data_IF_885037827742
#
_entry.id   IF_885037827742
#
_cell.length_a   1.000
_cell.length_b   1.000
_cell.length_c   1.000
_cell.angle_alpha   90.00
_cell.angle_beta   90.00
_cell.angle_gamma   90.00
#
_symmetry.space_group_name_H-M   'P 1'
#
loop_
_entity.id
_entity.type
_entity.pdbx_description
1 polymer ?
#
# COMPACT_ATOMS: atom_id res chain seq x y z
N UNK A 1 -17.76 31.34 5.32
CA UNK A 1 -16.63 31.14 4.47
C UNK A 1 -15.84 29.37 4.88
N UNK A 2 -15.86 28.86 5.54
CA UNK A 2 -15.97 27.23 5.76
C UNK A 2 -15.94 26.53 4.90
N UNK A 3 -17.79 26.52 5.01
CA UNK A 3 -18.45 25.71 4.46
C UNK A 3 -18.36 26.35 2.71
N UNK A 4 -17.66 27.59 1.92
CA UNK A 4 -17.76 27.71 0.94
C UNK A 4 -16.37 26.74 0.62
N UNK A 5 -15.30 26.99 1.16
CA UNK A 5 -14.51 26.09 1.20
C UNK A 5 -14.21 25.01 0.89
N UNK A 6 -14.81 24.42 1.90
CA UNK A 6 -14.87 22.43 1.62
C UNK A 6 -15.28 22.31 0.64
N UNK A 7 -16.72 23.38 0.57
CA UNK A 7 -17.90 22.71 -0.94
C UNK A 7 -16.75 22.85 -1.98
N UNK A 8 -16.38 24.02 -2.38
CA UNK A 8 -15.64 24.15 -3.44
C UNK A 8 -14.49 23.23 -3.41
N UNK A 9 -13.59 22.73 -2.71
CA UNK A 9 -12.54 21.74 -2.72
C UNK A 9 -13.67 20.46 -3.27
N UNK A 10 -14.27 19.96 -2.49
CA UNK A 10 -15.37 19.04 -2.85
C UNK A 10 -16.03 18.58 -4.27
N UNK A 11 -16.47 19.58 -4.56
CA UNK A 11 -17.27 19.85 -5.61
C UNK A 11 -16.32 19.61 -6.81
N UNK A 12 -15.53 20.92 -6.86
CA UNK A 12 -14.22 20.61 -7.63
C UNK A 12 -13.74 19.34 -8.03
N UNK A 13 -13.38 18.27 -6.90
CA UNK A 13 -12.95 16.93 -7.12
C UNK A 13 -14.10 15.69 -7.33
N UNK A 14 -15.25 16.27 -6.87
CA UNK A 14 -16.11 15.31 -7.89
C UNK A 14 -16.45 14.97 -8.92
N UNK A 15 -16.13 15.71 -10.17
CA UNK A 15 -16.11 16.07 -11.60
C UNK A 15 -15.24 15.42 -11.85
N UNK A 16 -13.57 15.06 -11.08
CA UNK A 16 -12.10 14.50 -11.83
C UNK A 16 -11.84 12.87 -11.51
N UNK A 17 -10.95 13.02 -11.99
CA UNK A 17 -10.33 11.69 -11.46
C UNK A 17 -9.56 11.49 -10.28
N UNK A 18 -10.72 11.10 -9.28
CA UNK A 18 -10.60 10.99 -7.70
C UNK A 18 -9.60 9.73 -7.05
N UNK A 19 -8.50 10.82 -6.09
CA UNK A 19 -7.37 9.94 -5.62
C UNK A 19 -7.83 10.79 -4.24
N UNK A 20 -7.76 9.96 -2.73
CA UNK A 20 -8.05 9.91 -1.71
C UNK A 20 -7.28 10.94 -1.06
N UNK A 21 -6.21 10.98 -1.68
CA UNK A 21 -5.75 12.83 -1.08
C UNK A 21 -6.08 13.93 -1.62
N UNK A 22 -6.89 13.95 -3.00
CA UNK A 22 -7.64 15.28 -3.66
C UNK A 22 -8.27 15.93 -2.22
N UNK A 23 -9.10 15.37 -1.09
CA UNK A 23 -9.75 15.64 -0.98
C UNK A 23 -9.18 16.45 0.93
N UNK A 24 -7.59 16.06 1.14
CA UNK A 24 -6.78 17.21 1.91
C UNK A 24 -6.78 18.65 2.27
N UNK A 25 -6.68 19.25 1.18
CA UNK A 25 -6.85 21.07 0.55
C UNK A 25 -8.17 21.37 1.61
N UNK A 26 -9.40 20.27 1.99
CA UNK A 26 -10.73 20.60 3.00
C UNK A 26 -10.81 20.43 4.31
N UNK A 27 -9.47 19.97 4.68
CA UNK A 27 -9.32 18.90 5.73
C UNK A 27 -8.74 20.06 7.13
N UNK A 28 -8.38 21.75 6.58
CA UNK A 28 -8.64 22.50 7.90
C UNK A 28 -9.76 23.17 7.58
N UNK A 29 -9.97 23.39 7.27
CA UNK A 29 -11.92 24.10 7.07
C UNK A 29 -12.52 22.93 7.67
N UNK A 30 -12.92 21.70 7.45
CA UNK A 30 -13.17 20.97 8.60
C UNK A 30 -13.17 20.89 9.94
N UNK A 31 -11.72 20.76 10.08
CA UNK A 31 -11.01 21.24 11.13
C UNK A 31 -11.82 22.07 12.56
N UNK A 32 -11.65 23.33 11.64
CA UNK A 32 -12.24 24.63 11.82
C UNK A 32 -13.55 24.52 12.04
N UNK A 33 -14.24 24.05 11.14
CA UNK A 33 -15.89 23.44 11.49
C UNK A 33 -16.10 23.27 12.58
N UNK A 34 -15.83 21.81 12.47
CA UNK A 34 -15.54 20.74 13.91
C UNK A 34 -15.33 21.76 15.09
N UNK A 35 -14.01 22.41 14.92
CA UNK A 35 -13.69 22.90 16.41
C UNK A 35 -15.00 24.11 17.02
N UNK A 36 -15.67 24.77 16.04
CA UNK A 36 -16.97 25.47 16.39
C UNK A 36 -17.67 25.12 16.63
N UNK A 37 -18.39 23.94 15.99
CA UNK A 37 -19.57 23.32 17.00
C UNK A 37 -19.53 22.86 17.77
N UNK A 38 -18.50 21.77 18.33
CA UNK A 38 -17.73 21.67 19.44
C UNK A 38 -17.94 22.65 20.41
N UNK A 39 -17.49 23.88 20.25
CA UNK A 39 -17.27 24.86 21.03
C UNK A 39 -18.77 25.64 21.45
N UNK A 40 -19.62 25.50 20.58
CA UNK A 40 -21.05 26.10 20.70
C UNK A 40 -21.71 24.71 21.74
N UNK A 41 -21.54 23.58 21.83
CA UNK A 41 -22.27 22.86 22.58
C UNK A 41 -23.35 22.61 22.58
N UNK A 42 -23.95 22.45 21.24
CA UNK A 42 -25.72 22.78 21.14
C UNK A 42 -26.57 21.33 21.32
N UNK A 43 -27.73 20.89 21.67
CA UNK A 43 -28.07 19.58 21.89
C UNK A 43 -27.99 18.87 20.96
N UNK A 44 -28.05 19.15 19.81
CA UNK A 44 -27.86 18.16 18.22
C UNK A 44 -26.16 17.73 18.73
N UNK A 45 -25.30 18.48 19.22
CA UNK A 45 -23.87 18.23 19.41
C UNK A 45 -23.65 16.59 20.16
N UNK A 46 -24.94 17.06 21.53
CA UNK A 46 -25.00 15.58 21.89
C UNK A 46 -25.20 14.24 21.64
N UNK A 47 -26.76 14.40 20.89
CA UNK A 47 -26.83 13.56 19.95
C UNK A 47 -25.74 12.46 18.76
N UNK A 48 -24.97 13.85 18.17
CA UNK A 48 -24.32 13.44 17.06
C UNK A 48 -22.68 12.41 18.03
N UNK A 49 -22.41 13.17 19.20
CA UNK A 49 -21.61 12.47 20.08
C UNK A 49 -21.54 11.15 20.92
N UNK A 50 -23.12 10.92 20.93
CA UNK A 50 -23.87 9.24 21.34
C UNK A 50 -23.31 8.54 19.80
N UNK A 51 -24.08 9.09 18.64
CA UNK A 51 -23.91 8.26 17.50
C UNK A 51 -22.52 7.92 17.29
N UNK A 52 -21.06 9.07 16.87
CA UNK A 52 -19.74 8.86 17.03
C UNK A 52 -19.55 7.64 18.02
N UNK A 53 -19.28 7.72 19.39
CA UNK A 53 -19.58 6.63 20.36
C UNK A 53 -20.06 5.32 19.93
N UNK A 54 -21.16 5.36 20.03
CA UNK A 54 -21.76 4.02 18.84
C UNK A 54 -20.89 3.34 17.86
N UNK A 55 -20.88 4.34 16.52
CA UNK A 55 -19.79 3.78 15.69
C UNK A 55 -18.74 3.51 16.47
N UNK A 56 -18.26 4.21 17.30
CA UNK A 56 -16.51 3.80 17.94
C UNK A 56 -16.71 2.26 18.61
N UNK A 57 -17.95 2.10 19.40
CA UNK A 57 -17.75 0.71 20.20
C UNK A 57 -18.37 0.30 19.27
N UNK A 58 -18.82 0.31 18.16
CA UNK A 58 -19.00 -1.25 17.09
C UNK A 58 -17.65 -1.18 16.26
N UNK A 59 -16.64 -0.46 16.52
CA UNK A 59 -15.31 -0.53 15.39
C UNK A 59 -14.55 -1.30 16.69
N UNK A 60 -14.61 -1.21 17.96
CA UNK A 60 -13.89 -1.56 18.94
C UNK A 60 -14.27 -3.00 18.79
N UNK A 61 -15.61 -3.44 19.42
CA UNK A 61 -16.06 -4.86 19.05
C UNK A 61 -15.53 -5.65 18.03
N UNK A 62 -15.64 -4.73 17.02
CA UNK A 62 -15.56 -5.89 15.45
C UNK A 62 -14.03 -6.03 15.18
N UNK A 63 -13.02 -4.75 15.34
CA UNK A 63 -11.56 -4.97 15.95
C UNK A 63 -11.36 -5.94 16.78
N UNK A 64 -11.96 -6.11 17.99
CA UNK A 64 -11.79 -7.07 19.22
C UNK A 64 -11.76 -8.49 18.45
N UNK A 65 -13.00 -8.49 18.27
CA UNK A 65 -13.76 -9.73 17.59
C UNK A 65 -12.74 -10.67 16.23
N UNK A 66 -11.84 -9.74 15.14
CA UNK A 66 -11.08 -10.05 14.55
C UNK A 66 -9.72 -10.59 15.00
N UNK A 67 -9.35 -9.70 16.43
CA UNK A 67 -8.22 -10.22 17.02
C UNK A 67 -8.34 -11.26 17.84
N UNK A 68 -9.48 -11.73 18.30
CA UNK A 68 -10.14 -12.77 18.81
C UNK A 68 -9.64 -13.79 17.93
N UNK A 69 -10.61 -14.00 16.63
CA UNK A 69 -10.63 -15.23 15.70
C UNK A 69 -9.40 -15.57 15.15
N UNK A 70 -8.00 -14.39 15.42
CA UNK A 70 -6.76 -15.03 14.60
C UNK A 70 -5.68 -15.01 15.87
N UNK A 71 -5.88 -14.54 17.10
CA UNK A 71 -5.12 -14.88 18.28
C UNK A 71 -4.17 -15.97 18.38
N UNK A 72 -4.64 -16.85 18.11
CA UNK A 72 -3.87 -18.82 18.20
C UNK A 72 -3.38 -18.47 16.99
N UNK A 73 -3.87 -17.40 15.37
CA UNK A 73 -3.19 -17.95 14.63
C UNK A 73 -1.24 -17.64 14.12
N UNK A 74 -0.56 -18.60 13.53
CA UNK A 74 0.47 -18.64 13.46
C UNK A 74 0.96 -17.09 12.59
N UNK A 75 2.23 -16.72 12.53
CA UNK A 75 2.42 -15.21 11.77
C UNK A 75 4.34 -15.79 11.18
N UNK A 76 3.97 -16.70 10.83
CA UNK A 76 5.63 -17.06 9.89
C UNK A 76 6.22 -16.55 9.06
N UNK A 77 7.11 -15.67 9.19
CA UNK A 77 7.99 -14.91 7.71
C UNK A 77 7.10 -13.15 7.87
N UNK A 78 7.15 -13.18 6.45
CA UNK A 78 6.32 -11.58 6.25
C UNK A 78 4.81 -12.10 5.86
N UNK A 79 4.17 -11.04 5.40
CA UNK A 79 2.86 -10.91 5.22
C UNK A 79 2.21 -11.34 4.10
N UNK A 80 3.33 -11.02 2.96
CA UNK A 80 2.99 -11.59 1.57
C UNK A 80 2.71 -12.71 1.14
N UNK A 81 3.19 -13.49 2.36
CA UNK A 81 2.79 -15.59 1.47
C UNK A 81 1.20 -15.46 1.68
N UNK A 82 0.46 -14.79 2.95
CA UNK A 82 -1.15 -14.65 3.38
C UNK A 82 -2.03 -13.68 2.63
N UNK A 83 -1.00 -12.86 2.00
CA UNK A 83 -2.07 -12.17 1.05
C UNK A 83 -2.64 -12.87 -0.65
N UNK A 84 -3.59 -12.66 -0.72
CA UNK A 84 -4.22 -12.88 -2.11
C UNK A 84 -3.80 -12.20 -2.93
N UNK A 85 -2.79 -12.43 -3.69
CA UNK A 85 -1.73 -11.63 -5.04
C UNK A 85 -3.17 -11.49 -6.19
N UNK A 86 -3.45 -10.04 -6.40
CA UNK A 86 -4.41 -9.90 -7.40
C UNK A 86 -3.90 -8.69 -7.85
N UNK A 87 -2.38 -8.45 -9.25
CA UNK A 87 -1.90 -7.82 -9.60
C UNK A 87 -2.72 -6.82 -10.69
N UNK A 88 -4.25 -7.05 -11.00
CA UNK A 88 -5.07 -6.45 -11.57
C UNK A 88 -5.43 -5.17 -10.57
N UNK A 89 -5.69 -5.29 -9.69
CA UNK A 89 -6.22 -3.94 -8.99
C UNK A 89 -5.06 -3.32 -8.09
N UNK A 90 -4.01 -3.12 -8.56
CA UNK A 90 -2.81 -2.34 -8.35
C UNK A 90 -3.41 -0.88 -8.62
N UNK A 91 -3.90 -1.06 -9.90
CA UNK A 91 -4.35 0.32 -10.40
C UNK A 91 -5.49 1.51 -9.03
N UNK A 92 -5.85 0.90 -8.41
CA UNK A 92 -7.08 1.72 -7.48
C UNK A 92 -5.98 1.44 -6.68
N UNK A 93 -6.18 2.99 -5.16
CA UNK A 93 -5.15 3.08 -4.20
C UNK A 93 -6.01 2.29 -3.10
N UNK A 94 -6.79 2.05 -3.18
CA UNK A 94 -7.59 0.53 -1.89
C UNK A 94 -7.65 -0.34 -2.73
N UNK A 95 -7.01 -1.37 -3.83
CA UNK A 95 -6.77 -2.44 -4.44
C UNK A 95 -6.38 -3.37 -3.43
N UNK A 96 -5.17 -3.13 -2.70
CA UNK A 96 -4.68 -3.78 -1.66
C UNK A 96 -5.29 -4.58 -0.50
N UNK A 97 -6.87 -3.55 -0.54
CA UNK A 97 -7.25 -4.52 0.76
C UNK A 97 -8.17 -5.48 0.17
N UNK A 98 -8.04 -5.55 -0.87
CA UNK A 98 -9.04 -6.51 -1.58
C UNK A 98 -7.94 -8.39 -1.13
N UNK A 99 -6.60 -7.70 -1.22
CA UNK A 99 -5.47 -8.72 -0.96
C UNK A 99 -5.78 -9.63 0.77
N UNK A 100 -6.27 -8.80 1.33
CA UNK A 100 -6.50 -9.51 2.43
C UNK A 100 -7.57 -10.64 2.83
N UNK A 101 -6.56 -11.51 3.25
CA UNK A 101 -7.23 -12.85 3.86
C UNK A 101 -7.58 -13.20 5.13
N UNK A 102 -7.73 -13.64 5.88
CA UNK A 102 -8.14 -14.15 7.54
C UNK A 102 -7.10 -14.23 7.86
N UNK A 103 -6.21 -15.19 7.25
CA UNK A 103 -4.57 -15.55 7.57
C UNK A 103 -3.52 -14.23 8.20
N UNK A 104 -3.62 -13.06 7.02
CA UNK A 104 -3.28 -11.60 7.03
C UNK A 104 -3.23 -10.90 8.38
N UNK A 105 -4.77 -10.79 8.91
CA UNK A 105 -4.88 -10.57 10.08
C UNK A 105 -4.00 -10.75 11.27
N UNK A 106 -3.11 -12.18 11.33
CA UNK A 106 -2.39 -12.61 12.31
C UNK A 106 -1.16 -11.69 12.67
N UNK A 107 -0.90 -11.12 11.28
CA UNK A 107 0.32 -10.40 11.19
C UNK A 107 -0.16 -9.26 11.80
N UNK A 108 -1.27 -8.65 12.02
CA UNK A 108 -1.68 -7.46 12.18
C UNK A 108 -1.90 -7.74 14.23
N UNK A 109 -1.67 -8.28 14.45
CA UNK A 109 -2.30 -8.59 15.87
C UNK A 109 -2.01 -6.36 16.48
N UNK A 110 -0.58 -6.63 16.80
CA UNK A 110 -0.44 -5.41 17.53
C UNK A 110 -1.11 -4.02 17.16
N UNK A 111 -1.39 -3.54 15.75
CA UNK A 111 -2.29 -3.09 15.08
C UNK A 111 -3.61 -3.12 15.82
N UNK A 112 -4.16 -4.01 15.39
CA UNK A 112 -5.74 -4.32 16.14
C UNK A 112 -5.47 -4.45 16.93
N UNK A 113 -4.94 -4.76 18.46
CA UNK A 113 -4.93 -4.26 19.55
C UNK A 113 -4.87 -2.80 19.83
N UNK A 114 -4.47 -2.04 19.14
CA UNK A 114 -4.10 -0.65 19.35
C UNK A 114 -5.16 0.16 18.68
N UNK A 115 -5.96 -0.48 17.44
CA UNK A 115 -6.72 0.03 16.96
C UNK A 115 -8.29 -0.47 17.89
N UNK A 116 -8.35 -1.44 18.58
CA UNK A 116 -9.59 -1.80 19.24
C UNK A 116 -9.68 -0.70 20.39
N UNK A 117 -8.14 -0.56 21.03
CA UNK A 117 -8.06 0.19 22.30
C UNK A 117 -7.93 1.69 22.13
N UNK A 118 -8.25 2.16 21.01
CA UNK A 118 -8.22 3.45 20.42
C UNK A 118 -9.88 3.54 20.20
N UNK A 119 -10.54 2.77 19.99
CA UNK A 119 -12.06 2.67 19.20
C UNK A 119 -12.79 2.81 20.49
N UNK A 120 -12.70 2.03 21.98
CA UNK A 120 -12.45 2.18 22.95
C UNK A 120 -12.58 3.32 23.30
N UNK A 121 -11.37 4.05 23.80
CA UNK A 121 -10.94 5.55 24.53
C UNK A 121 -12.00 6.65 23.27
N UNK A 122 -12.10 6.56 21.89
CA UNK A 122 -13.11 7.22 21.49
C UNK A 122 -14.51 7.07 21.92
N UNK A 123 -15.37 5.93 22.20
CA UNK A 123 -16.38 5.65 22.31
C UNK A 123 -16.30 6.21 23.88
N UNK A 124 -15.63 5.84 25.30
CA UNK A 124 -15.31 6.29 26.46
C UNK A 124 -16.05 7.82 26.71
N UNK A 125 -15.39 8.49 25.83
CA UNK A 125 -15.12 10.03 25.80
C UNK A 125 -16.08 10.74 25.21
N UNK A 126 -17.03 9.99 24.21
CA UNK A 126 -18.20 10.04 23.54
C UNK A 126 -19.66 10.24 24.22
N UNK A 127 -19.15 9.00 25.09
CA UNK A 127 -20.61 8.93 25.50
C UNK A 127 -21.59 9.42 26.13
N UNK A 128 -21.08 10.20 27.21
CA UNK A 128 -21.01 11.87 27.84
C UNK A 128 -20.38 12.73 27.38
N UNK A 129 -21.09 13.43 26.60
CA UNK A 129 -20.81 14.81 25.71
C UNK A 129 -20.17 15.84 26.86
N UNK A 130 -18.62 16.08 27.24
CA UNK A 130 -18.24 16.90 27.52
C UNK A 130 -17.14 18.29 26.66
N UNK A 131 -17.68 19.04 26.54
CA UNK A 131 -16.80 19.35 25.16
C UNK A 131 -15.52 19.14 25.43
N UNK A 132 -14.85 19.63 26.43
CA UNK A 132 -13.29 19.48 26.78
C UNK A 132 -12.81 18.51 26.52
N UNK A 133 -13.51 17.03 27.59
CA UNK A 133 -13.29 15.87 27.80
C UNK A 133 -13.29 15.17 26.14
N UNK A 134 -14.34 15.44 25.46
CA UNK A 134 -14.43 14.98 24.63
C UNK A 134 -13.34 15.41 23.47
N UNK A 135 -13.53 16.35 23.29
CA UNK A 135 -12.19 16.76 22.22
C UNK A 135 -10.93 15.71 22.17
N UNK A 136 -10.53 16.37 23.88
CA UNK A 136 -9.23 15.60 24.17
C UNK A 136 -9.42 13.61 24.08
N UNK A 137 -10.55 13.65 24.38
CA UNK A 137 -10.76 11.80 23.84
C UNK A 137 -10.86 11.36 22.60
N UNK A 138 -10.76 12.13 21.71
CA UNK A 138 -11.27 12.18 19.88
C UNK A 138 -9.74 12.38 19.91
N UNK A 139 -9.24 13.27 20.22
CA UNK A 139 -7.68 13.59 19.79
C UNK A 139 -7.05 12.34 20.04
N UNK A 140 -6.73 11.54 21.30
CA UNK A 140 -6.35 10.79 21.85
C UNK A 140 -6.81 9.57 20.96
N UNK A 141 -7.85 9.25 20.75
CA UNK A 141 -8.56 8.38 19.82
C UNK A 141 -7.49 8.51 18.62
N UNK A 142 -7.83 9.44 17.95
CA UNK A 142 -7.13 9.80 16.80
C UNK A 142 -5.29 9.43 16.29
N UNK A 143 -5.01 9.84 17.70
CA UNK A 143 -3.47 9.67 17.56
C UNK A 143 -2.73 8.19 17.80
N UNK A 144 -4.09 7.46 18.59
CA UNK A 144 -3.45 5.77 18.57
C UNK A 144 -3.52 5.14 17.86
N UNK A 145 -5.19 5.72 16.84
CA UNK A 145 -5.34 5.39 15.29
C UNK A 145 -4.58 4.96 14.50
N UNK A 146 -4.38 6.50 14.56
CA UNK A 146 -2.88 6.75 13.08
C UNK A 146 -1.56 5.99 13.68
N UNK A 147 -1.23 5.65 14.86
CA UNK A 147 -0.08 4.96 15.03
C UNK A 147 -0.49 3.43 14.58
N UNK A 148 -1.77 2.77 15.10
CA UNK A 148 -2.13 1.53 14.54
C UNK A 148 -1.92 1.41 13.36
N UNK A 149 -2.77 2.19 12.41
CA UNK A 149 -2.20 2.75 11.14
C UNK A 149 -0.51 2.50 10.50
N UNK A 150 0.24 3.10 11.08
CA UNK A 150 1.59 3.19 10.91
C UNK A 150 2.31 1.82 11.24
N UNK A 151 1.46 1.19 12.26
CA UNK A 151 2.17 -0.30 12.23
C UNK A 151 2.05 -0.87 11.49
N UNK A 152 0.77 -1.11 11.09
CA UNK A 152 -0.03 -1.62 10.02
C UNK A 152 0.98 -2.08 8.87
N UNK A 153 1.40 0.01 8.50
CA UNK A 153 1.95 0.15 7.30
C UNK A 153 3.29 -0.54 7.35
N UNK A 154 4.47 -0.73 8.72
CA UNK A 154 5.37 -1.47 8.56
C UNK A 154 5.10 -2.90 8.32
N UNK A 155 3.75 -3.83 8.71
CA UNK A 155 3.80 -5.05 8.63
C UNK A 155 3.63 -5.25 7.11
N UNK A 156 3.18 -4.30 6.49
CA UNK A 156 3.04 -4.39 5.08
C UNK A 156 4.10 -4.01 4.13
N UNK A 157 5.04 -3.47 4.66
CA UNK A 157 6.14 -3.10 3.75
C UNK A 157 6.82 -3.77 2.96
N UNK A 158 7.20 -5.30 3.84
CA UNK A 158 7.57 -6.07 2.58
C UNK A 158 6.90 -6.55 1.29
N UNK A 159 5.93 -6.28 1.57
CA UNK A 159 4.85 -6.77 0.07
C UNK A 159 4.86 -5.06 -0.51
N UNK A 160 4.37 -4.37 0.29
CA UNK A 160 4.64 -2.86 -0.72
C UNK A 160 5.96 -2.18 -1.46
N UNK A 161 6.76 -2.89 -0.37
CA UNK A 161 8.11 -1.98 -0.78
C UNK A 161 9.02 -2.94 -1.50
N UNK A 162 9.84 -2.93 -1.93
CA UNK A 162 11.07 -3.81 -2.83
C UNK A 162 12.08 -3.72 -2.03
N UNK A 163 11.98 -3.26 -0.61
CA UNK A 163 13.94 -2.37 -0.64
C UNK A 163 14.64 -4.10 -0.28
N UNK A 164 14.72 -5.03 -0.08
CA UNK A 164 14.82 -6.00 0.28
C UNK A 164 15.60 -5.99 -1.40
N UNK A 165 15.13 -6.45 -2.65
CA UNK A 165 15.56 -6.73 -3.99
C UNK A 165 16.46 -5.46 -4.51
N UNK A 166 16.05 -3.92 -4.09
CA UNK A 166 17.08 -3.31 -4.19
C UNK A 166 18.41 -3.20 -3.39
N UNK A 167 18.58 -3.97 -2.60
CA UNK A 167 19.42 -3.60 -1.30
C UNK A 167 20.36 -4.88 -1.78
N UNK A 168 19.72 -5.92 -2.33
CA UNK A 168 20.62 -7.12 -3.13
C UNK A 168 20.84 -7.07 -4.59
N UNK A 169 20.25 -6.05 -5.31
CA UNK A 169 20.32 -5.51 -6.35
C UNK A 169 21.75 -4.82 -6.45
N UNK A 170 22.02 -3.68 -5.23
CA UNK A 170 22.91 -2.91 -5.25
C UNK A 170 24.48 -3.38 -5.08
N UNK A 171 24.31 -4.36 -4.18
CA UNK A 171 25.25 -5.12 -3.84
C UNK A 171 25.53 -6.09 -4.96
N UNK A 172 25.05 -6.77 -6.07
CA UNK A 172 25.45 -7.48 -6.97
C UNK A 172 26.12 -7.11 -7.71
N UNK A 173 26.99 -7.99 -8.68
CA UNK A 173 27.36 -7.25 -10.32
C UNK A 173 26.60 -6.19 -11.04
N UNK A 174 26.94 -5.28 -11.43
CA UNK A 174 25.84 -4.80 -12.38
C UNK A 174 25.70 -5.49 -14.09
N UNK A 175 24.57 -5.44 -14.25
CA UNK A 175 24.26 -6.30 -15.66
C UNK A 175 23.08 -5.27 -15.74
N UNK A 176 22.14 -5.48 -16.80
CA UNK A 176 20.75 -5.05 -17.35
C UNK A 176 19.71 -5.35 -16.64
N UNK A 177 19.37 -4.46 -16.21
CA UNK A 177 17.97 -4.45 -15.37
C UNK A 177 16.50 -4.63 -16.17
N UNK A 178 15.73 -5.56 -15.85
CA UNK A 178 14.40 -5.82 -16.59
C UNK A 178 13.37 -5.81 -15.47
N UNK A 179 12.35 -4.81 -15.53
CA UNK A 179 11.02 -5.11 -14.46
C UNK A 179 9.94 -5.95 -15.58
N UNK A 180 9.41 -6.94 -14.84
CA UNK A 180 8.41 -8.05 -15.45
C UNK A 180 7.16 -7.48 -15.48
N UNK A 181 6.47 -6.67 -16.16
CA UNK A 181 5.28 -5.82 -16.18
C UNK A 181 4.96 -4.50 -15.45
N UNK A 182 4.25 -4.30 -14.26
CA UNK A 182 4.16 -3.20 -13.87
C UNK A 182 5.09 -2.54 -13.79
N UNK A 183 5.35 -1.61 -14.01
CA UNK A 183 6.58 -0.35 -13.22
C UNK A 183 6.38 -0.11 -11.66
N UNK A 184 5.61 0.25 -11.70
CA UNK A 184 4.74 0.62 -10.19
C UNK A 184 5.19 -0.02 -8.99
N UNK A 185 4.71 -1.57 -9.06
CA UNK A 185 4.98 -2.36 -8.35
C UNK A 185 6.45 -2.87 -7.55
N UNK A 186 7.68 -2.30 -9.06
CA UNK A 186 9.07 -2.38 -8.56
C UNK A 186 10.05 -0.74 -9.04
N UNK A 187 8.67 0.25 -8.56
CA UNK A 187 9.62 1.93 -8.69
C UNK A 187 10.53 1.34 -7.63
N UNK A 188 10.15 1.52 -6.65
CA UNK A 188 11.11 1.26 -5.23
C UNK A 188 12.58 0.88 -5.54
N UNK A 189 12.36 -0.35 -6.40
CA UNK A 189 13.54 -1.08 -6.48
C UNK A 189 14.66 0.41 -7.77
N UNK A 190 14.31 0.40 -8.39
CA UNK A 190 14.71 1.37 -9.03
C UNK A 190 15.32 2.86 -8.42
N UNK A 191 14.25 3.24 -7.69
CA UNK A 191 14.90 4.74 -6.34
C UNK A 191 16.32 3.73 -5.61
N UNK A 192 16.04 2.47 -4.51
CA UNK A 192 17.24 2.31 -3.57
C UNK A 192 18.13 1.54 -4.32
N UNK A 193 18.01 0.69 -5.79
CA UNK A 193 19.44 0.78 -6.11
C UNK A 193 20.19 1.49 -7.28
N UNK A 194 19.66 3.13 -7.17
CA UNK A 194 20.18 4.52 -7.60
C UNK A 194 20.66 3.34 -9.11
N UNK A 195 19.18 2.88 -10.08
CA UNK A 195 19.44 2.91 -11.19
C UNK A 195 19.40 3.73 -12.04
N UNK A 196 20.51 4.27 -13.15
CA UNK A 196 20.00 4.98 -14.12
C UNK A 196 18.94 4.94 -15.25
N UNK A 197 18.83 2.93 -15.67
CA UNK A 197 18.38 2.79 -17.04
C UNK A 197 17.51 1.68 -16.03
N UNK A 198 16.33 0.98 -16.54
CA UNK A 198 15.58 -0.26 -16.63
C UNK A 198 15.08 -0.38 -17.84
N UNK A 199 14.61 -2.10 -18.17
CA UNK A 199 14.00 -2.30 -19.13
C UNK A 199 12.59 -3.06 -18.54
N UNK A 200 11.18 -2.58 -19.64
CA UNK A 200 10.32 -3.33 -18.90
C UNK A 200 9.69 -4.29 -20.12
N UNK A 201 9.28 -5.52 -19.58
CA UNK A 201 9.03 -6.58 -19.85
C UNK A 201 7.64 -6.51 -19.95
N UNK A 202 6.81 -6.37 -21.16
CA UNK A 202 5.27 -6.29 -21.00
C UNK A 202 4.45 -5.11 -20.27
N UNK A 203 5.67 -3.70 -19.73
CA UNK A 203 5.25 -3.39 -19.24
C UNK A 203 4.87 -1.90 -20.41
N UNK A 204 4.08 -1.91 -21.14
CA UNK A 204 3.94 -0.82 -22.05
C UNK A 204 2.20 -0.70 -21.78
N UNK A 205 1.77 -0.22 -21.04
CA UNK A 205 0.48 0.18 -20.93
C UNK A 205 0.10 1.50 -19.38
N UNK A 206 -1.55 1.90 -19.66
CA UNK A 206 -1.32 3.23 -18.62
C UNK A 206 -0.67 4.32 -19.27
N UNK A 207 -0.32 5.11 -18.19
CA UNK A 207 0.67 6.52 -18.15
C UNK A 207 2.07 6.32 -19.43
N UNK A 208 2.43 4.94 -18.71
CA UNK A 208 3.85 4.84 -19.64
C UNK A 208 3.35 4.54 -20.88
N UNK A 209 2.57 3.93 -21.37
CA UNK A 209 1.90 3.55 -22.90
C UNK A 209 1.94 4.78 -23.40
N UNK A 210 1.14 5.93 -23.14
CA UNK A 210 1.05 7.48 -23.53
C UNK A 210 2.37 8.05 -23.72
N UNK A 211 3.33 8.25 -22.79
CA UNK A 211 4.43 8.52 -22.38
C UNK A 211 5.68 7.97 -23.82
N UNK A 212 5.39 6.70 -23.85
CA UNK A 212 6.28 6.41 -24.82
C UNK A 212 6.25 6.34 -26.51
N UNK A 213 5.32 7.25 -26.41
CA UNK A 213 4.82 7.62 -27.92
C UNK A 213 5.37 9.09 -28.44
N UNK A 214 6.06 9.79 -27.26
CA UNK A 214 6.65 11.41 -27.33
C UNK A 214 7.95 11.39 -28.18
N UNK A 215 8.35 12.09 -28.99
CA UNK A 215 9.65 12.32 -29.68
C UNK A 215 10.44 12.04 -28.56
N UNK A 216 11.57 11.50 -28.61
CA UNK A 216 12.86 11.12 -28.02
C UNK A 216 12.47 10.24 -26.17
N UNK A 217 11.19 9.64 -26.34
CA UNK A 217 10.86 8.80 -25.35
C UNK A 217 12.19 7.41 -25.61
N UNK A 218 12.61 7.30 -24.55
CA UNK A 218 13.44 6.03 -24.22
C UNK A 218 12.86 4.89 -24.79
N UNK A 219 14.07 3.92 -25.53
CA UNK A 219 13.25 2.80 -25.87
C UNK A 219 13.43 1.88 -24.86
N UNK A 220 12.83 1.27 -23.82
CA UNK A 220 12.77 0.77 -22.84
C UNK A 220 11.75 -0.35 -22.74
N UNK A 221 10.68 -0.53 -23.77
CA UNK A 221 9.65 -1.51 -23.33
C UNK A 221 10.29 -2.78 -24.39
N UNK A 222 10.06 -4.15 -24.00
CA UNK A 222 10.63 -5.35 -24.18
C UNK A 222 9.44 -5.88 -24.34
N UNK A 223 9.43 -7.06 -25.39
CA UNK A 223 9.05 -7.92 -26.25
C UNK A 223 9.06 -9.44 -25.53
N UNK A 224 8.45 -10.14 -25.97
CA UNK A 224 8.80 -11.35 -25.74
C UNK A 224 9.94 -12.42 -26.45
N UNK A 225 10.34 -11.56 -27.49
CA UNK A 225 11.09 -12.15 -28.30
C UNK A 225 12.09 -11.08 -28.10
N UNK A 226 12.57 -9.66 -27.68
CA UNK A 226 13.63 -9.18 -27.14
C UNK A 226 14.14 -9.55 -26.03
N UNK A 227 12.89 -9.97 -24.80
CA UNK A 227 13.38 -10.64 -23.66
C UNK A 227 14.68 -11.98 -23.60
N UNK A 228 14.00 -12.66 -24.39
CA UNK A 228 14.81 -14.29 -24.47
C UNK A 228 16.08 -13.18 -25.61
N UNK A 229 16.13 -12.37 -26.39
CA UNK A 229 17.82 -12.16 -27.03
C UNK A 229 17.98 -11.25 -25.91
N UNK A 230 17.83 -10.37 -24.70
CA UNK A 230 18.17 -9.96 -23.97
C UNK A 230 19.00 -11.10 -22.95
N UNK A 231 18.13 -12.06 -22.33
CA UNK A 231 18.32 -13.02 -21.34
C UNK A 231 19.42 -14.41 -22.38
N UNK A 232 19.75 -14.36 -23.23
CA UNK A 232 20.16 -15.13 -24.02
C UNK A 232 21.88 -14.96 -24.01
N UNK A 233 22.04 -13.39 -23.70
CA UNK A 233 23.63 -12.80 -24.21
C UNK A 233 24.68 -13.30 -23.17
N UNK A 234 26.03 -12.99 -23.27
CA UNK A 234 27.04 -13.79 -22.71
C UNK A 234 26.70 -12.51 -20.42
N UNK A 235 26.48 -11.60 -20.82
CA UNK A 235 26.38 -10.36 -19.93
C UNK A 235 25.25 -10.52 -18.74
N UNK A 236 25.40 -10.32 -18.05
CA UNK A 236 24.35 -10.49 -16.89
C UNK A 236 23.25 -9.56 -17.06
N UNK A 237 22.03 -10.25 -16.83
CA UNK A 237 20.71 -9.79 -17.29
C UNK A 237 20.03 -9.88 -15.79
N UNK A 238 19.24 -9.41 -14.81
CA UNK A 238 18.41 -9.09 -14.00
C UNK A 238 16.96 -8.80 -14.25
N UNK A 239 16.17 -9.99 -13.71
CA UNK A 239 14.80 -9.94 -14.05
C UNK A 239 14.05 -10.27 -12.78
N UNK A 240 13.11 -8.97 -12.49
CA UNK A 240 12.02 -8.71 -11.43
C UNK A 240 10.90 -9.48 -11.89
N UNK A 241 10.24 -9.88 -10.81
CA UNK A 241 8.72 -10.25 -11.08
C UNK A 241 7.91 -10.76 -9.86
N UNK A 242 6.79 -10.22 -10.13
CA UNK A 242 6.08 -10.69 -9.12
C UNK A 242 5.74 -12.88 -9.17
N UNK A 243 5.68 -13.03 -7.83
CA UNK A 243 5.58 -14.20 -7.49
C UNK A 243 4.76 -15.29 -8.85
N UNK A 244 3.25 -14.56 -8.99
CA UNK A 244 2.25 -15.08 -9.75
C UNK A 244 2.67 -15.73 -11.59
N UNK A 245 3.30 -14.68 -11.47
CA UNK A 245 4.82 -14.62 -12.78
C UNK A 245 6.00 -15.69 -13.00
N UNK A 246 5.75 -16.00 -11.71
CA UNK A 246 7.46 -16.71 -12.26
C UNK A 246 7.46 -17.93 -13.10
N UNK A 247 6.58 -19.25 -13.29
CA UNK A 247 6.06 -19.84 -14.26
C UNK A 247 6.05 -19.94 -15.29
N UNK A 248 5.50 -18.15 -15.43
CA UNK A 248 5.22 -17.95 -17.11
C UNK A 248 6.72 -17.27 -17.53
N UNK A 249 7.61 -16.66 -16.84
CA UNK A 249 8.73 -16.39 -17.12
C UNK A 249 9.80 -17.44 -17.57
N UNK A 250 9.68 -18.90 -16.30
CA UNK A 250 10.73 -19.76 -16.65
C UNK A 250 10.22 -20.77 -17.86
N UNK A 251 8.93 -20.68 -18.47
CA UNK A 251 8.42 -21.10 -19.05
C UNK A 251 9.10 -20.38 -20.62
N UNK A 252 8.86 -19.48 -20.65
CA UNK A 252 9.95 -18.19 -21.82
C UNK A 252 10.90 -18.30 -21.98
N UNK A 253 11.79 -18.23 -20.60
CA UNK A 253 13.20 -17.97 -20.80
C UNK A 253 13.36 -19.86 -20.70
N UNK A 254 13.12 -20.32 -20.42
CA UNK A 254 13.75 -21.68 -20.45
C UNK A 254 14.13 -22.16 -18.68
N UNK A 255 13.52 -22.93 -17.60
CA UNK A 255 13.96 -23.35 -16.98
C UNK A 255 14.98 -23.39 -16.58
N UNK A 256 15.86 -23.81 -17.30
CA UNK A 256 17.39 -24.11 -16.89
C UNK A 256 18.00 -22.51 -16.69
N UNK A 257 17.86 -22.33 -17.56
CA UNK A 257 18.60 -20.50 -17.67
C UNK A 257 17.91 -19.44 -16.69
N UNK A 258 17.42 -20.07 -15.57
CA UNK A 258 16.55 -18.81 -14.89
C UNK A 258 16.94 -18.90 -13.65
N UNK A 259 17.67 -18.45 -12.86
CA UNK A 259 18.33 -18.69 -11.74
C UNK A 259 18.05 -17.47 -10.33
N UNK A 260 17.23 -18.22 -9.74
CA UNK A 260 16.03 -17.51 -8.30
C UNK A 260 17.59 -17.43 -7.51
N UNK A 261 17.18 -15.93 -7.07
CA UNK A 261 18.64 -15.13 -6.68
C UNK A 261 17.83 -14.94 -4.95
N UNK A 262 17.02 -14.07 -4.84
CA UNK A 262 16.08 -13.72 -4.09
C UNK A 262 14.72 -13.38 -3.75
N UNK A 263 13.65 -14.19 -3.07
CA UNK A 263 12.12 -14.08 -2.57
C UNK A 263 12.01 -13.24 -1.59
N UNK A 264 11.57 -11.67 -2.00
CA UNK A 264 10.82 -10.78 -0.71
C UNK A 264 9.55 -9.94 -1.46
N UNK A 265 8.47 -10.55 -0.30
CA UNK A 265 7.43 -9.75 -0.42
C UNK A 265 6.41 -9.98 -1.56
N UNK A 266 6.68 -11.29 -1.91
CA UNK A 266 6.02 -12.29 -3.09
C UNK A 266 6.42 -11.68 -4.28
N UNK A 267 7.69 -11.11 -4.35
CA UNK A 267 8.24 -10.74 -5.39
C UNK A 267 9.92 -11.33 -5.73
N UNK A 268 10.31 -12.19 -7.27
CA UNK A 268 11.25 -12.23 -7.36
C UNK A 268 12.42 -11.71 -8.09
N UNK A 269 13.74 -11.83 -7.14
CA UNK A 269 14.93 -11.20 -8.32
C UNK A 269 15.21 -12.36 -9.02
N UNK A 270 15.54 -12.39 -10.23
CA UNK A 270 16.16 -13.70 -11.21
C UNK A 270 17.49 -12.81 -11.88
N UNK A 271 18.41 -14.40 -11.88
CA UNK A 271 19.45 -13.75 -13.14
C UNK A 271 19.59 -14.83 -14.13
N UNK A 272 19.94 -14.44 -15.41
CA UNK A 272 19.90 -15.61 -16.45
C UNK A 272 21.24 -16.19 -16.07
N UNK A 273 22.21 -16.34 -15.16
CA UNK A 273 23.05 -17.00 -14.65
C UNK A 273 23.21 -17.14 -13.01
N UNK A 274 23.93 -18.52 -12.51
CA UNK A 274 24.23 -18.67 -11.65
C UNK A 274 25.07 -17.69 -10.69
N UNK A 275 24.54 -17.15 -9.71
CA UNK A 275 25.16 -16.34 -9.09
C UNK A 275 26.33 -17.07 -7.71
N UNK A 276 27.59 -16.39 -7.70
CA UNK A 276 28.50 -17.42 -6.65
C UNK A 276 27.93 -16.71 -4.96
#
# INVERSE_FOLDING_TARGET
>A
MLVCWAGFVMVFFTFSTTQEYYSMPAYPAFALALGLVLAEAQGWVTRLSRIVSAVAAAACIAAAAILASVWSMPAPGDISRSLAQNPELYTLSLGHMGDLTLASFAYLKLPLALAAAAFAVGAAACWRFRPRATMLGAALMMVMFLNAARLAMQVFDPYLSSYPIAEKLRHSPKGTVIFGDQYYVFSSVFFYAELDQAFLWRGRYHNLEYGSYAPGAPDVFLDDEEIKAVWNRPDLAWLIVEGPKLETVESLLGRDRVHRVLESGGKWLLANRKME
#
